data_IF_967649407317
#
_entry.id   IF_967649407317
#
_cell.length_a   1.000
_cell.length_b   1.000
_cell.length_c   1.000
_cell.angle_alpha   90.00
_cell.angle_beta   90.00
_cell.angle_gamma   90.00
#
_symmetry.space_group_name_H-M   'P 1'
#
loop_
_entity.id
_entity.type
_entity.pdbx_description
1 polymer ?
#
# COMPACT_ATOMS: atom_id res chain seq x y z
N UNK A 1 1.45 -45.69 -39.52
CA UNK A 1 1.10 -46.42 -38.85
C UNK A 1 2.55 -46.49 -37.45
N UNK A 2 3.55 -45.90 -37.40
CA UNK A 2 4.75 -45.87 -36.38
C UNK A 2 4.74 -44.67 -35.81
N UNK A 3 3.82 -43.38 -36.36
CA UNK A 3 4.01 -42.54 -35.86
C UNK A 3 2.57 -42.10 -34.50
N UNK A 4 1.47 -43.10 -34.87
CA UNK A 4 0.06 -42.90 -33.91
C UNK A 4 0.35 -43.82 -32.77
N UNK A 5 1.38 -44.76 -32.93
CA UNK A 5 1.87 -45.56 -31.93
C UNK A 5 2.73 -45.11 -30.97
N UNK A 6 3.79 -43.70 -31.37
CA UNK A 6 4.36 -43.00 -30.43
C UNK A 6 3.52 -42.02 -29.81
N UNK A 7 2.33 -41.76 -30.14
CA UNK A 7 1.45 -40.51 -29.66
C UNK A 7 0.62 -40.88 -28.33
N UNK A 8 0.36 -42.45 -28.80
CA UNK A 8 -0.56 -43.28 -28.25
C UNK A 8 0.61 -43.64 -26.84
N UNK A 9 1.68 -44.02 -26.96
CA UNK A 9 2.60 -44.08 -25.33
C UNK A 9 2.78 -42.81 -24.51
N UNK A 10 2.93 -41.89 -25.61
CA UNK A 10 3.45 -40.82 -24.72
C UNK A 10 1.71 -40.25 -24.07
N UNK A 11 0.74 -40.42 -24.49
CA UNK A 11 -0.29 -39.74 -23.72
C UNK A 11 -0.61 -40.97 -23.06
N UNK A 12 -0.49 -42.06 -22.84
CA UNK A 12 -0.51 -42.94 -21.60
C UNK A 12 0.70 -42.38 -20.44
N UNK A 13 2.17 -42.21 -21.32
CA UNK A 13 2.81 -41.77 -20.12
C UNK A 13 2.32 -40.58 -19.20
N UNK A 14 1.73 -39.70 -19.59
CA UNK A 14 1.39 -38.55 -19.22
C UNK A 14 -0.02 -38.39 -18.01
N UNK A 15 -1.05 -39.71 -18.83
CA UNK A 15 -2.25 -40.08 -17.66
C UNK A 15 -1.46 -40.87 -16.30
N UNK A 16 -0.22 -41.32 -16.18
CA UNK A 16 0.15 -42.11 -15.51
C UNK A 16 0.60 -42.10 -14.67
N UNK A 17 1.66 -40.41 -14.81
CA UNK A 17 1.95 -39.30 -13.70
C UNK A 17 0.92 -38.44 -13.26
N UNK A 18 -0.27 -38.14 -13.43
CA UNK A 18 -1.36 -37.49 -13.03
C UNK A 18 -2.18 -38.00 -11.41
N UNK A 19 -1.56 -39.60 -11.09
CA UNK A 19 -2.66 -40.28 -10.65
C UNK A 19 -1.09 -41.03 -9.01
N UNK A 20 -0.07 -40.36 -9.34
CA UNK A 20 0.64 -40.91 -7.90
C UNK A 20 1.17 -39.28 -7.37
N UNK A 21 0.25 -38.26 -7.07
CA UNK A 21 0.60 -37.51 -5.68
C UNK A 21 -0.79 -37.76 -5.01
N UNK A 22 -0.68 -38.99 -4.25
CA UNK A 22 -1.51 -39.20 -3.13
C UNK A 22 0.08 -38.78 -2.35
N UNK A 23 0.14 -38.23 -1.92
CA UNK A 23 1.24 -37.50 -0.43
C UNK A 23 0.60 -38.23 0.66
N UNK A 24 0.97 -40.14 0.40
CA UNK A 24 0.52 -40.38 1.69
C UNK A 24 1.37 -39.69 3.21
N UNK A 25 0.78 -39.06 3.61
CA UNK A 25 1.14 -38.95 5.23
C UNK A 25 0.91 -40.09 5.32
N UNK A 26 2.60 -40.91 5.91
CA UNK A 26 2.45 -42.44 6.30
C UNK A 26 1.80 -41.54 7.82
N UNK A 27 1.15 -42.39 8.15
CA UNK A 27 0.67 -42.55 9.89
C UNK A 27 1.87 -42.59 10.37
N UNK A 28 2.24 -41.33 10.94
CA UNK A 28 3.44 -41.19 11.65
C UNK A 28 2.98 -42.51 13.16
N UNK A 29 3.87 -43.31 13.79
CA UNK A 29 3.85 -43.90 15.00
C UNK A 29 3.08 -43.08 16.22
N UNK A 30 2.00 -43.67 16.91
CA UNK A 30 1.62 -42.99 17.96
C UNK A 30 3.05 -42.21 18.74
N UNK A 31 2.37 -40.74 19.28
CA UNK A 31 3.28 -40.20 20.39
C UNK A 31 3.43 -41.54 21.76
N UNK A 32 4.31 -40.98 22.61
CA UNK A 32 4.23 -40.84 24.14
C UNK A 32 3.02 -41.49 24.58
N UNK A 33 2.28 -40.65 24.21
CA UNK A 33 0.92 -40.10 24.56
C UNK A 33 -0.72 -40.85 24.06
N UNK A 34 0.03 -41.98 22.95
CA UNK A 34 -0.66 -42.35 22.05
C UNK A 34 -1.67 -41.44 21.02
N UNK A 35 -1.32 -40.43 20.75
CA UNK A 35 -1.75 -39.68 19.88
C UNK A 35 -1.03 -39.59 18.33
N UNK A 36 -1.79 -39.57 17.81
CA UNK A 36 -1.73 -40.17 16.20
C UNK A 36 -2.14 -38.95 15.13
N UNK A 37 -1.28 -39.02 14.21
CA UNK A 37 -2.14 -38.50 12.36
C UNK A 37 -2.80 -39.49 12.14
N UNK A 38 -4.62 -39.05 11.85
CA UNK A 38 -5.23 -40.07 10.95
C UNK A 38 -5.74 -39.12 9.96
N UNK A 39 -6.04 -39.47 8.72
CA UNK A 39 -6.69 -39.54 7.92
C UNK A 39 -8.28 -39.90 7.80
N UNK A 40 -9.45 -39.09 7.73
CA UNK A 40 -10.36 -39.59 7.46
C UNK A 40 -11.34 -38.79 6.41
N UNK A 41 -11.52 -39.48 5.58
CA UNK A 41 -12.75 -38.38 4.45
C UNK A 41 -12.01 -37.13 3.61
N UNK A 42 -10.86 -38.01 3.55
CA UNK A 42 -9.42 -36.70 3.05
C UNK A 42 -9.24 -35.78 3.58
N UNK A 43 -9.47 -35.73 5.04
CA UNK A 43 -9.01 -34.69 6.23
C UNK A 43 -8.23 -35.44 7.02
N UNK A 44 -6.84 -34.77 7.10
CA UNK A 44 -6.37 -34.83 8.32
C UNK A 44 -6.48 -34.31 9.90
N UNK A 45 -6.62 -35.17 10.86
CA UNK A 45 -6.52 -35.10 12.34
C UNK A 45 -5.55 -35.72 13.02
N UNK A 46 -5.35 -34.87 14.33
CA UNK A 46 -4.11 -35.93 15.06
C UNK A 46 -5.23 -36.08 16.45
N UNK A 47 -5.04 -37.69 16.93
CA UNK A 47 -6.29 -37.93 17.54
C UNK A 47 -5.52 -39.13 18.55
N UNK A 48 -6.35 -39.53 19.67
CA UNK A 48 -6.09 -40.09 20.44
C UNK A 48 -7.33 -40.95 20.39
N UNK A 49 -7.62 -42.48 20.34
CA UNK A 49 -8.76 -43.15 20.45
C UNK A 49 -9.61 -42.03 19.56
N UNK A 50 -11.36 -41.45 20.16
CA UNK A 50 -12.24 -40.56 19.52
C UNK A 50 -11.96 -39.05 19.57
N UNK A 51 -10.78 -39.05 20.82
CA UNK A 51 -10.38 -37.30 21.14
C UNK A 51 -9.55 -37.24 19.74
N UNK A 52 -10.24 -36.11 19.31
CA UNK A 52 -9.04 -35.03 18.32
C UNK A 52 -8.12 -33.93 19.24
N UNK A 53 -7.51 -33.64 18.63
CA UNK A 53 -6.83 -32.00 18.66
C UNK A 53 -7.40 -30.86 18.37
N UNK A 54 -7.20 -29.73 18.70
CA UNK A 54 -7.87 -28.81 18.55
C UNK A 54 -6.81 -27.24 18.73
N UNK A 55 -6.80 -26.30 18.15
CA UNK A 55 -5.86 -25.02 18.25
C UNK A 55 -4.21 -25.45 18.04
N UNK A 56 -3.73 -25.14 18.50
CA UNK A 56 -2.13 -24.78 18.33
C UNK A 56 -2.10 -25.77 19.42
N UNK A 57 -0.48 -27.07 18.08
CA UNK A 57 -0.29 -28.20 19.08
C UNK A 57 1.47 -28.21 18.59
N UNK A 58 2.66 -28.34 19.39
CA UNK A 58 3.70 -28.79 19.37
C UNK A 58 4.09 -30.19 19.27
N UNK A 59 4.33 -31.13 17.85
CA UNK A 59 4.43 -31.85 17.58
C UNK A 59 6.15 -32.32 16.60
N UNK A 60 7.02 -33.02 17.53
CA UNK A 60 8.24 -33.14 17.18
C UNK A 60 8.67 -32.16 17.15
N UNK A 61 8.52 -30.73 17.69
CA UNK A 61 9.31 -29.63 17.32
C UNK A 61 8.98 -28.97 16.31
N UNK A 62 7.71 -28.84 15.99
CA UNK A 62 6.79 -28.27 14.59
C UNK A 62 5.90 -27.94 15.34
N UNK A 63 5.47 -26.68 14.39
CA UNK A 63 4.24 -25.98 15.10
C UNK A 63 2.68 -26.54 14.68
N UNK A 64 1.50 -27.17 14.58
CA UNK A 64 0.47 -27.34 13.41
C UNK A 64 -0.58 -26.47 14.39
N UNK A 65 -1.98 -26.40 13.58
CA UNK A 65 -3.09 -25.63 13.97
C UNK A 65 -3.90 -26.82 13.32
N UNK A 66 -4.76 -26.89 14.46
CA UNK A 66 -6.33 -27.72 14.12
C UNK A 66 -7.55 -27.47 14.75
N UNK A 67 -7.91 -27.02 13.30
CA UNK A 67 -9.29 -26.30 13.53
C UNK A 67 -10.60 -26.78 14.78
N UNK A 68 -10.42 -25.21 15.53
CA UNK A 68 -11.12 -25.22 17.04
C UNK A 68 -12.69 -26.16 17.04
N UNK A 69 -13.32 -26.30 15.99
CA UNK A 69 -14.52 -26.82 15.74
C UNK A 69 -14.68 -28.43 15.12
N UNK A 70 -13.81 -28.35 14.21
CA UNK A 70 -13.70 -29.93 13.93
C UNK A 70 -12.35 -30.54 13.58
N UNK A 71 -11.50 -30.01 14.51
CA UNK A 71 -10.06 -30.90 14.93
C UNK A 71 -9.69 -31.11 13.41
N UNK A 72 -9.95 -30.34 12.39
CA UNK A 72 -9.11 -30.61 11.26
C UNK A 72 -7.91 -29.77 11.03
N UNK A 73 -6.85 -30.47 10.61
CA UNK A 73 -5.36 -29.78 10.48
C UNK A 73 -5.79 -28.71 9.61
N UNK A 74 -5.07 -27.77 9.69
CA UNK A 74 -5.22 -26.94 8.59
C UNK A 74 -3.61 -26.55 7.61
N UNK A 75 -4.23 -25.92 6.54
CA UNK A 75 -2.52 -25.89 5.84
C UNK A 75 -3.25 -24.62 4.73
N UNK A 76 -2.28 -23.75 4.14
CA UNK A 76 -2.27 -22.55 3.98
C UNK A 76 -2.28 -21.79 4.38
N UNK A 77 -2.49 -20.42 3.83
CA UNK A 77 -3.15 -19.24 4.93
C UNK A 77 -4.24 -19.15 6.30
N UNK A 78 -3.76 -18.99 6.93
CA UNK A 78 -4.79 -18.93 7.99
C UNK A 78 -5.26 -18.18 9.06
N UNK A 79 -6.01 -16.97 9.24
CA UNK A 79 -5.96 -15.98 10.02
C UNK A 79 -6.58 -17.02 11.69
N UNK A 80 -5.93 -16.94 12.43
CA UNK A 80 -5.97 -17.27 13.89
C UNK A 80 -5.83 -17.10 15.16
N UNK A 81 -5.70 -16.90 16.14
CA UNK A 81 -5.01 -16.67 17.26
C UNK A 81 -3.75 -16.81 17.55
N UNK A 82 -2.69 -15.98 17.64
CA UNK A 82 -1.57 -16.18 18.56
C UNK A 82 -1.65 -17.26 19.37
N UNK A 83 -0.57 -18.02 19.04
CA UNK A 83 0.27 -19.22 20.69
C UNK A 83 0.51 -17.64 22.15
N UNK A 84 0.03 -18.25 23.09
CA UNK A 84 0.02 -17.53 24.11
C UNK A 84 1.35 -17.41 24.83
N UNK A 85 2.20 -16.26 25.12
CA UNK A 85 2.97 -16.03 25.72
C UNK A 85 3.30 -17.19 26.80
N UNK A 86 4.04 -18.23 26.85
CA UNK A 86 3.82 -19.40 27.83
C UNK A 86 3.31 -20.32 28.23
N UNK A 87 2.21 -20.47 27.63
CA UNK A 87 1.96 -21.76 27.06
C UNK A 87 2.77 -22.99 26.13
N UNK A 88 3.04 -23.84 26.76
CA UNK A 88 3.97 -24.61 26.09
C UNK A 88 3.57 -25.44 24.47
N UNK A 89 1.59 -25.49 24.41
CA UNK A 89 0.64 -25.70 23.89
C UNK A 89 -0.33 -24.64 23.10
N UNK A 90 -0.04 -24.28 22.02
CA UNK A 90 -1.40 -23.47 21.67
C UNK A 90 -1.45 -22.33 22.38
N UNK A 91 -2.51 -21.43 21.94
CA UNK A 91 -3.17 -20.24 22.62
C UNK A 91 -3.72 -20.26 23.79
N UNK A 92 -4.61 -21.38 24.60
CA UNK A 92 -4.99 -21.46 25.71
C UNK A 92 -4.26 -22.88 26.44
N UNK A 93 -3.89 -23.22 27.49
CA UNK A 93 -3.71 -24.16 28.10
C UNK A 93 -5.17 -23.93 28.94
N UNK A 94 -5.88 -25.22 28.84
CA UNK A 94 -7.46 -25.38 29.43
C UNK A 94 -8.39 -24.18 30.23
N UNK A 95 -9.21 -24.18 29.29
CA UNK A 95 -10.39 -23.31 29.64
C UNK A 95 -10.47 -21.92 29.59
N UNK A 96 -9.87 -20.62 29.17
CA UNK A 96 -9.58 -19.75 29.20
C UNK A 96 -10.98 -18.95 28.21
N UNK A 97 -11.93 -18.20 28.72
CA UNK A 97 -13.15 -17.92 28.03
C UNK A 97 -12.94 -17.41 26.13
N UNK A 98 -13.36 -17.55 25.57
CA UNK A 98 -13.41 -16.38 24.60
C UNK A 98 -13.45 -15.47 24.49
N UNK A 99 -13.61 -14.98 25.62
CA UNK A 99 -13.90 -13.04 25.24
C UNK A 99 -12.13 -12.42 25.85
N UNK A 100 -11.60 -13.31 26.17
CA UNK A 100 -9.76 -13.16 26.21
C UNK A 100 -8.63 -13.60 25.30
N UNK A 101 -9.33 -14.12 24.20
CA UNK A 101 -8.73 -14.50 22.95
C UNK A 101 -7.69 -13.50 22.80
N UNK A 102 -6.03 -13.83 22.55
CA UNK A 102 -5.35 -13.01 21.41
C UNK A 102 -5.98 -12.58 20.29
N UNK A 103 -5.31 -11.26 20.33
CA UNK A 103 -5.14 -11.14 18.18
C UNK A 103 -4.93 -12.32 17.33
N UNK A 104 -5.89 -12.54 16.98
CA UNK A 104 -5.64 -13.15 15.35
C UNK A 104 -4.39 -12.80 14.44
N UNK A 105 -3.80 -13.30 13.95
CA UNK A 105 -2.77 -12.84 12.78
C UNK A 105 -2.71 -14.21 11.78
N UNK A 106 -2.15 -13.48 10.55
CA UNK A 106 -1.95 -14.91 9.74
C UNK A 106 -1.07 -14.97 9.58
N UNK A 107 -0.99 -16.56 9.33
CA UNK A 107 0.20 -17.22 9.35
C UNK A 107 0.43 -18.00 8.11
N UNK A 108 0.87 -18.84 7.77
CA UNK A 108 1.63 -19.84 6.18
C UNK A 108 1.57 -21.48 7.41
N UNK A 109 1.01 -21.94 6.86
CA UNK A 109 1.47 -23.83 6.74
C UNK A 109 1.45 -24.09 5.26
N UNK A 110 2.38 -24.99 5.23
CA UNK A 110 2.65 -25.84 4.31
C UNK A 110 1.68 -27.03 4.05
N UNK A 111 1.92 -28.03 3.13
CA UNK A 111 0.71 -28.70 2.57
C UNK A 111 0.75 -30.05 3.89
N UNK A 112 1.95 -30.26 4.59
CA UNK A 112 1.94 -31.29 5.49
C UNK A 112 1.18 -30.82 7.16
N UNK A 113 0.73 -29.29 7.24
CA UNK A 113 0.12 -28.88 8.32
C UNK A 113 1.07 -28.22 9.00
N UNK A 114 2.22 -28.28 8.68
CA UNK A 114 3.79 -27.53 9.42
C UNK A 114 3.51 -26.17 9.24
N UNK A 115 3.54 -25.20 10.17
CA UNK A 115 3.64 -23.65 10.58
C UNK A 115 5.52 -23.25 9.56
N UNK A 116 4.92 -22.58 8.46
CA UNK A 116 5.93 -21.87 8.02
C UNK A 116 7.11 -20.78 9.01
N UNK A 117 7.81 -20.89 9.17
CA UNK A 117 8.89 -19.82 9.79
C UNK A 117 9.66 -18.98 9.79
N UNK A 118 8.81 -17.96 8.47
CA UNK A 118 9.22 -17.34 7.30
C UNK A 118 9.85 -16.06 8.80
N UNK A 119 10.80 -15.21 7.68
CA UNK A 119 11.14 -14.39 8.26
C UNK A 119 11.93 -13.57 7.24
N UNK A 120 11.32 -12.04 6.67
CA UNK A 120 11.49 -10.64 6.17
C UNK A 120 10.43 -11.45 4.66
N UNK A 121 10.89 -11.55 3.35
CA UNK A 121 10.60 -11.38 2.23
C UNK A 121 10.35 -12.91 1.69
N UNK A 122 8.41 -12.84 1.33
CA UNK A 122 8.70 -14.91 0.57
C UNK A 122 7.50 -13.75 -0.32
N UNK A 123 7.66 -15.03 -1.51
CA UNK A 123 6.75 -15.04 -2.44
C UNK A 123 5.72 -15.92 -2.60
N UNK A 124 4.76 -16.21 -1.96
CA UNK A 124 3.29 -17.50 -1.99
C UNK A 124 1.82 -17.17 -2.40
N UNK A 125 1.58 -17.95 -2.78
CA UNK A 125 0.18 -18.01 -3.32
C UNK A 125 -0.72 -16.76 -2.92
N UNK A 126 -2.04 -16.44 -3.35
CA UNK A 126 -2.74 -14.99 -2.71
C UNK A 126 -3.41 -15.85 -1.84
N UNK A 127 -3.50 -15.08 -0.86
CA UNK A 127 -4.46 -15.67 -0.04
C UNK A 127 -5.95 -15.67 -0.77
N UNK A 128 -7.03 -16.84 -0.40
CA UNK A 128 -8.13 -17.29 -1.25
C UNK A 128 -9.02 -17.27 -0.25
N UNK A 129 -10.26 -17.46 -0.22
CA UNK A 129 -11.46 -17.74 0.71
C UNK A 129 -12.10 -19.04 0.40
N UNK A 130 -11.28 -19.79 1.25
CA UNK A 130 -11.71 -21.18 1.05
C UNK A 130 -12.48 -21.30 2.70
N UNK A 131 -12.30 -20.29 3.60
CA UNK A 131 -13.09 -20.13 5.06
C UNK A 131 -14.01 -18.79 5.20
N UNK A 132 -14.28 -18.20 3.79
CA UNK A 132 -14.82 -17.03 3.92
C UNK A 132 -16.31 -17.37 3.18
N UNK A 133 -17.58 -18.10 3.61
CA UNK A 133 -18.90 -17.77 3.49
C UNK A 133 -19.23 -17.89 1.85
N UNK A 134 -19.41 -19.05 1.08
CA UNK A 134 -20.05 -19.39 0.42
C UNK A 134 -21.01 -18.02 -0.54
N UNK A 135 -21.73 -17.54 -0.11
CA UNK A 135 -22.82 -16.78 -0.10
C UNK A 135 -22.19 -15.44 -0.97
N UNK A 136 -21.11 -14.64 -1.41
CA UNK A 136 -21.50 -13.78 -1.87
C UNK A 136 -20.59 -13.55 -3.30
N UNK A 137 -20.54 -14.95 -3.61
CA UNK A 137 -20.36 -14.87 -5.47
C UNK A 137 -19.21 -14.10 -5.96
N UNK A 138 -18.34 -13.29 -4.99
CA UNK A 138 -16.96 -12.70 -5.84
C UNK A 138 -16.54 -13.74 -6.51
N UNK A 139 -15.22 -13.58 -7.47
CA UNK A 139 -14.65 -14.35 -7.93
C UNK A 139 -13.51 -13.86 -7.55
N UNK A 140 -12.48 -14.63 -6.12
CA UNK A 140 -11.41 -13.48 -5.96
C UNK A 140 -9.86 -14.37 -6.71
N UNK A 141 -9.19 -13.88 -6.49
CA UNK A 141 -7.79 -13.86 -7.02
C UNK A 141 -7.68 -15.68 -7.44
N UNK A 142 -7.31 -15.67 -8.62
CA UNK A 142 -6.91 -17.37 -8.75
C UNK A 142 -5.84 -17.64 -8.22
N UNK A 143 -5.75 -19.27 -7.07
CA UNK A 143 -5.25 -19.60 -6.23
C UNK A 143 -3.30 -19.97 -6.87
N UNK A 144 -3.46 -19.88 -7.89
CA UNK A 144 -2.05 -19.75 -8.29
C UNK A 144 -1.28 -18.60 -8.76
N UNK A 145 -2.27 -17.46 -8.70
CA UNK A 145 -1.50 -15.69 -8.34
C UNK A 145 -0.49 -16.06 -7.28
N UNK A 146 0.76 -15.41 -7.48
CA UNK A 146 1.57 -15.73 -6.17
C UNK A 146 2.24 -13.86 -5.99
N UNK A 147 2.22 -13.84 -4.33
CA UNK A 147 1.98 -11.84 -4.45
C UNK A 147 3.29 -12.17 -3.26
N UNK A 148 4.03 -11.17 -3.10
CA UNK A 148 5.15 -10.38 -2.44
C UNK A 148 4.41 -10.32 -0.75
N UNK A 149 4.89 -11.31 0.52
CA UNK A 149 4.59 -10.57 1.61
C UNK A 149 5.81 -11.08 2.32
N UNK A 150 5.94 -10.64 3.90
CA UNK A 150 6.45 -9.85 4.66
C UNK A 150 6.53 -10.52 5.65
N UNK A 151 7.32 -11.25 6.25
CA UNK A 151 7.24 -11.88 7.65
C UNK A 151 7.68 -11.26 8.80
N UNK A 152 7.20 -11.26 10.09
CA UNK A 152 7.44 -11.02 11.37
C UNK A 152 8.88 -12.01 12.00
N UNK A 153 10.23 -11.05 12.89
CA UNK A 153 10.58 -12.62 13.27
C UNK A 153 10.39 -13.56 14.57
N UNK A 154 10.85 -14.31 15.04
CA UNK A 154 10.74 -15.51 15.53
C UNK A 154 9.76 -14.94 17.11
N UNK A 155 9.88 -13.53 17.61
CA UNK A 155 9.81 -12.83 18.68
C UNK A 155 7.89 -12.90 18.42
N UNK A 156 7.85 -12.20 17.24
CA UNK A 156 6.62 -12.06 16.87
C UNK A 156 5.63 -13.46 16.49
N UNK A 157 6.47 -14.70 16.80
CA UNK A 157 5.76 -15.93 15.90
C UNK A 157 5.59 -16.20 14.41
N UNK A 158 6.64 -15.37 13.80
CA UNK A 158 6.79 -15.31 12.35
C UNK A 158 5.51 -14.89 11.69
N UNK A 159 4.52 -13.79 12.16
CA UNK A 159 3.04 -13.35 11.96
C UNK A 159 3.58 -12.79 10.62
N UNK A 160 2.77 -12.69 9.83
CA UNK A 160 2.51 -11.58 8.45
C UNK A 160 2.35 -9.95 8.95
N UNK A 161 3.61 -9.45 8.65
CA UNK A 161 3.66 -7.90 8.31
C UNK A 161 2.71 -7.20 7.82
N UNK A 162 2.35 -6.05 8.51
CA UNK A 162 1.96 -5.17 7.46
C UNK A 162 2.33 -3.55 7.83
N UNK A 163 1.88 -2.36 6.92
CA UNK A 163 2.22 -1.09 7.19
C UNK A 163 3.98 -1.19 6.25
N UNK A 164 4.26 -0.07 6.75
CA UNK A 164 6.09 0.01 6.17
C UNK A 164 7.43 -1.19 6.50
N UNK A 165 7.90 -1.45 5.27
CA UNK A 165 8.83 -2.09 5.82
C UNK A 165 10.01 -1.81 4.93
N UNK A 166 11.09 -1.64 5.39
CA UNK A 166 12.32 -1.41 4.56
C UNK A 166 13.40 -2.45 4.49
N UNK A 167 13.52 -2.77 3.45
CA UNK A 167 13.88 -3.90 2.71
C UNK A 167 15.16 -3.64 1.40
N UNK A 168 16.32 -4.02 1.56
CA UNK A 168 17.33 -3.74 0.38
C UNK A 168 17.48 -2.12 0.18
N UNK A 169 17.39 -1.33 1.20
CA UNK A 169 17.47 0.41 1.20
C UNK A 169 16.44 0.81 0.55
N UNK A 170 15.04 0.16 0.39
CA UNK A 170 13.91 0.97 -0.17
C UNK A 170 12.62 0.62 0.79
N UNK A 171 11.91 1.82 0.90
CA UNK A 171 10.37 1.33 1.44
C UNK A 171 9.46 1.10 0.53
N UNK A 172 8.56 0.02 1.39
CA UNK A 172 7.60 -0.54 0.88
C UNK A 172 6.51 -0.79 1.68
N UNK A 173 5.24 -0.68 1.30
CA UNK A 173 4.34 -0.49 2.26
C UNK A 173 3.21 -1.55 1.62
N UNK A 174 3.02 -2.90 2.84
CA UNK A 174 2.23 -4.02 3.23
C UNK A 174 0.73 -3.76 3.60
N UNK A 175 -0.21 -3.73 2.42
CA UNK A 175 -1.49 -3.80 3.23
C UNK A 175 -2.36 -3.89 4.55
N UNK A 176 -2.81 -2.91 5.19
CA UNK A 176 -2.95 -2.85 6.79
C UNK A 176 -4.79 -3.96 6.74
N UNK A 177 -5.20 -3.99 7.73
CA UNK A 177 -6.41 -4.46 7.49
C UNK A 177 -7.55 -2.73 8.00
N UNK A 178 -7.64 -2.75 7.00
CA UNK A 178 -9.28 -1.78 6.65
C UNK A 178 -10.24 -1.67 7.39
N UNK A 179 -10.42 -1.75 8.58
CA UNK A 179 -11.28 -1.55 9.59
C UNK A 179 -12.29 -2.51 9.24
N UNK A 180 -13.38 -2.70 10.14
CA UNK A 180 -14.89 -3.91 10.12
C UNK A 180 -15.60 -3.32 8.69
N UNK A 181 -14.99 -2.68 7.50
CA UNK A 181 -15.91 -3.23 6.82
C UNK A 181 -15.99 -3.54 5.68
N UNK A 182 -15.35 -4.56 5.60
CA UNK A 182 -14.61 -5.71 4.61
C UNK A 182 -14.08 -7.08 4.99
N UNK A 183 -14.85 -7.59 4.57
CA UNK A 183 -14.01 -9.32 4.56
C UNK A 183 -13.40 -8.99 3.47
N UNK A 184 -13.68 -8.65 2.06
CA UNK A 184 -12.29 -8.37 0.95
C UNK A 184 -11.10 -7.79 1.44
N UNK A 185 -11.04 -6.45 2.50
CA UNK A 185 -10.17 -6.33 2.62
C UNK A 185 -9.27 -6.69 3.77
N UNK A 186 -9.37 -7.80 3.46
CA UNK A 186 -8.51 -8.94 5.19
C UNK A 186 -7.64 -9.84 4.32
N UNK A 187 -8.42 -9.98 2.92
CA UNK A 187 -7.33 -11.05 2.07
C UNK A 187 -5.94 -10.64 1.59
N UNK A 188 -6.22 -9.10 1.31
CA UNK A 188 -5.21 -8.38 0.79
C UNK A 188 -4.31 -7.74 1.65
N UNK A 189 -4.66 -7.84 3.02
CA UNK A 189 -3.66 -7.72 4.16
C UNK A 189 -2.30 -8.43 4.72
N UNK A 190 -1.34 -7.01 4.58
CA UNK A 190 0.10 -7.97 4.49
C UNK A 190 0.68 -8.23 2.53
N UNK A 191 -0.51 -7.74 1.82
CA UNK A 191 0.22 -7.61 0.03
C UNK A 191 1.04 -6.29 0.25
N UNK A 192 1.69 -6.49 -1.07
CA UNK A 192 2.65 -5.38 -1.57
C UNK A 192 1.78 -4.21 -2.05
N UNK A 193 1.80 -3.35 -1.49
CA UNK A 193 0.66 -2.20 -2.03
C UNK A 193 1.39 -0.96 -3.06
N UNK A 194 0.77 -0.86 -4.23
CA UNK A 194 1.45 0.28 -5.35
C UNK A 194 0.34 1.19 -5.59
N UNK A 195 0.82 2.16 -6.25
CA UNK A 195 0.37 3.26 -6.70
C UNK A 195 0.12 4.32 -5.58
N UNK A 196 -0.99 5.15 -5.54
CA UNK A 196 -1.25 5.98 -4.34
C UNK A 196 -2.17 5.22 -3.10
N UNK A 197 -1.28 5.56 -2.13
CA UNK A 197 -2.02 4.96 -0.77
C UNK A 197 -2.14 6.41 0.33
N UNK A 198 -2.88 6.18 0.93
CA UNK A 198 -3.26 7.06 2.37
C UNK A 198 -2.36 6.34 3.38
N UNK A 199 -1.88 6.55 4.68
CA UNK A 199 -1.66 6.56 5.60
C UNK A 199 -1.44 7.37 7.16
N UNK A 200 -2.35 7.07 8.13
CA UNK A 200 -3.18 8.19 8.83
C UNK A 200 -2.76 9.30 8.42
N UNK A 201 -3.88 9.81 7.12
CA UNK A 201 -3.86 11.14 6.64
C UNK A 201 -3.06 11.58 5.83
N UNK A 202 -1.65 11.06 5.76
CA UNK A 202 -0.78 11.38 4.94
C UNK A 202 -0.69 10.28 3.32
N UNK A 203 -0.17 11.09 2.05
CA UNK A 203 -0.67 10.68 0.69
C UNK A 203 1.34 10.34 0.20
N UNK A 204 1.38 9.13 0.08
CA UNK A 204 2.57 8.39 -0.42
C UNK A 204 2.31 8.08 -1.51
N UNK A 205 3.17 7.64 -2.65
CA UNK A 205 3.01 7.01 -4.13
C UNK A 205 4.19 5.80 -4.23
N UNK A 206 3.51 4.47 -4.17
CA UNK A 206 4.41 3.35 -4.65
C UNK A 206 4.61 3.34 -5.95
N UNK A 207 5.77 2.67 -6.38
CA UNK A 207 5.76 2.05 -7.97
C UNK A 207 5.21 1.39 -7.97
N UNK A 208 4.70 1.53 -9.17
CA UNK A 208 3.39 0.43 -9.98
C UNK A 208 3.69 -0.79 -10.12
N UNK A 209 5.12 -0.97 -10.79
CA UNK A 209 5.77 -2.36 -10.90
C UNK A 209 6.14 -3.20 -9.60
N UNK A 210 7.21 -1.95 -9.08
CA UNK A 210 7.97 -2.53 -8.16
C UNK A 210 7.37 -2.55 -6.75
N UNK A 211 6.31 -1.80 -6.40
CA UNK A 211 6.52 -1.32 -5.37
C UNK A 211 6.78 -0.20 -3.88
N UNK A 212 8.16 0.45 -4.76
CA UNK A 212 8.86 0.79 -3.94
C UNK A 212 8.18 2.43 -3.92
N UNK A 213 8.49 2.71 -2.84
CA UNK A 213 8.27 3.90 -2.49
C UNK A 213 9.02 5.57 -3.11
N UNK A 214 8.32 6.34 -3.48
CA UNK A 214 8.58 7.40 -4.41
C UNK A 214 8.95 8.58 -3.60
N UNK A 215 9.93 9.19 -3.97
CA UNK A 215 10.50 10.61 -3.92
C UNK A 215 10.66 11.61 -4.60
N UNK A 216 10.56 12.80 -4.60
CA UNK A 216 11.20 13.75 -5.44
C UNK A 216 9.63 14.19 -6.62
N UNK A 217 10.31 14.72 -7.51
CA UNK A 217 8.72 15.52 -8.67
C UNK A 217 8.53 13.90 -9.43
N UNK A 218 7.49 13.60 -9.34
CA UNK A 218 6.51 12.76 -10.33
C UNK A 218 5.62 13.22 -11.15
N UNK A 219 5.40 13.35 -12.45
CA UNK A 219 4.58 13.29 -13.48
C UNK A 219 3.46 11.80 -13.08
N UNK A 220 2.31 12.76 -12.95
CA UNK A 220 1.39 11.17 -12.56
C UNK A 220 -0.18 11.40 -12.92
N UNK A 221 -0.91 10.79 -13.74
CA UNK A 221 -2.00 11.05 -14.43
C UNK A 221 -2.24 12.59 -15.18
N UNK A 222 -1.52 13.22 -15.57
CA UNK A 222 -1.07 13.99 -16.25
C UNK A 222 -0.98 15.27 -15.46
N UNK A 223 -0.50 15.22 -14.04
CA UNK A 223 -0.34 16.06 -13.11
C UNK A 223 1.05 16.14 -12.77
N UNK A 224 1.74 17.01 -12.15
CA UNK A 224 2.74 16.99 -11.25
C UNK A 224 2.77 17.17 -9.95
N UNK A 225 3.32 15.72 -9.19
CA UNK A 225 3.44 16.49 -7.74
C UNK A 225 4.82 16.15 -6.68
N UNK A 226 5.04 16.37 -5.49
CA UNK A 226 6.14 16.73 -5.39
C UNK A 226 6.30 15.70 -3.75
N UNK A 227 7.21 14.45 -3.94
CA UNK A 227 7.12 13.78 -2.72
C UNK A 227 8.34 13.96 -1.80
N UNK A 228 7.89 13.80 -0.94
CA UNK A 228 8.95 14.47 0.03
C UNK A 228 10.26 13.28 0.16
N UNK A 229 11.70 13.78 1.14
CA UNK A 229 12.23 12.39 1.26
C UNK A 229 11.90 11.24 1.75
N UNK A 230 10.96 12.01 2.70
CA UNK A 230 10.66 10.91 3.31
C UNK A 230 9.08 9.83 2.87
N UNK A 231 8.99 10.18 1.41
CA UNK A 231 7.71 9.79 0.46
C UNK A 231 6.61 10.68 0.62
N UNK A 232 6.16 11.73 1.77
CA UNK A 232 5.14 11.87 2.08
C UNK A 232 4.34 12.94 0.90
N UNK A 233 3.81 13.12 0.51
CA UNK A 233 3.21 13.89 -0.66
C UNK A 233 3.36 15.71 -0.26
N UNK A 234 3.75 16.02 -0.67
CA UNK A 234 4.03 17.98 -0.42
C UNK A 234 2.43 18.87 -0.54
N UNK A 235 1.87 19.25 0.09
CA UNK A 235 0.93 20.35 -0.40
C UNK A 235 1.47 21.79 0.10
N UNK A 236 0.57 22.63 -0.51
CA UNK A 236 0.80 24.48 -0.17
C UNK A 236 2.06 24.71 -1.26
N UNK A 237 2.65 25.44 -0.44
CA UNK A 237 3.92 26.36 -0.80
C UNK A 237 5.39 25.27 -0.64
N UNK A 238 6.10 25.55 -2.00
CA UNK A 238 6.94 24.35 -1.69
C UNK A 238 8.25 25.14 -2.36
N UNK A 239 9.58 25.03 -1.60
CA UNK A 239 10.63 25.73 -2.10
C UNK A 239 11.56 24.72 -2.56
N UNK A 240 12.23 24.44 -3.93
CA UNK A 240 13.56 24.01 -3.93
C UNK A 240 15.05 24.94 -4.73
N UNK A 241 15.57 24.84 -3.79
CA UNK A 241 16.97 25.78 -4.52
C UNK A 241 16.30 27.13 -3.63
N UNK A 242 15.78 28.51 -4.98
CA UNK A 242 15.89 29.62 -4.81
C UNK A 242 14.27 29.68 -5.65
N UNK A 243 13.73 28.99 -6.31
CA UNK A 243 12.40 28.44 -6.79
C UNK A 243 11.53 28.03 -5.88
N UNK A 244 10.42 28.82 -5.90
CA UNK A 244 9.00 28.16 -5.06
C UNK A 244 7.62 27.82 -6.24
N UNK A 245 7.12 26.82 -5.53
CA UNK A 245 5.61 25.98 -6.36
C UNK A 245 4.96 26.12 -5.47
N UNK A 246 3.95 26.07 -6.02
CA UNK A 246 2.74 25.70 -4.87
C UNK A 246 1.77 24.58 -5.76
N UNK A 247 1.84 23.90 -4.62
CA UNK A 247 1.20 22.18 -4.63
C UNK A 247 -0.21 22.72 -4.04
N UNK A 248 -1.34 22.21 -4.18
CA UNK A 248 -2.84 22.12 -4.31
C UNK A 248 -2.95 21.56 -2.62
N UNK A 249 -3.77 22.32 -1.94
CA UNK A 249 -3.89 21.96 -0.48
C UNK A 249 -4.44 20.84 -0.24
N UNK A 250 -5.22 20.42 -1.24
CA UNK A 250 -5.96 19.09 -0.98
C UNK A 250 -5.82 18.34 -1.86
N UNK A 251 -5.52 17.83 -2.97
CA UNK A 251 -4.98 17.13 -4.20
C UNK A 251 -3.49 16.94 -4.66
N UNK A 252 -3.05 18.26 -3.55
CA UNK A 252 -0.97 17.99 -3.70
C UNK A 252 -0.85 18.09 -5.59
N UNK A 253 -1.67 18.42 -6.17
CA UNK A 253 -0.75 18.61 -7.46
C UNK A 253 -0.57 20.06 -7.70
N UNK A 254 0.84 20.01 -8.67
CA UNK A 254 1.12 21.34 -8.81
C UNK A 254 0.57 22.42 -9.60
N UNK A 255 0.58 23.69 -8.94
CA UNK A 255 -0.56 24.64 -10.10
C UNK A 255 0.52 25.08 -10.86
N UNK A 256 -0.13 25.81 -11.92
CA UNK A 256 0.57 27.03 -13.16
C UNK A 256 -0.77 27.76 -13.26
N UNK A 257 -0.36 29.08 -14.09
CA UNK A 257 -1.48 29.95 -13.71
C UNK A 257 -1.79 31.12 -12.76
N UNK A 258 -2.58 31.81 -12.74
CA UNK A 258 -3.07 32.56 -11.63
C UNK A 258 -3.54 31.64 -10.48
N UNK A 259 -2.96 31.69 -9.44
CA UNK A 259 -3.67 31.07 -8.35
C UNK A 259 -3.91 32.28 -6.78
N UNK A 260 -4.95 31.86 -6.31
CA UNK A 260 -5.26 32.96 -4.77
C UNK A 260 -4.74 32.24 -3.80
N UNK A 261 -4.21 32.25 -2.67
CA UNK A 261 -3.62 31.72 -1.39
C UNK A 261 -3.10 33.06 -0.43
N UNK A 262 -3.94 32.34 0.52
CA UNK A 262 -3.90 32.96 1.80
C UNK A 262 -4.29 35.05 1.34
N UNK A 263 -5.29 35.03 0.85
CA UNK A 263 -5.62 36.14 0.09
C UNK A 263 -4.56 37.40 -0.61
N UNK A 264 -4.04 36.66 -1.02
CA UNK A 264 -3.02 36.79 -2.44
C UNK A 264 -3.29 36.55 -3.76
N UNK A 265 -3.26 37.14 -4.52
CA UNK A 265 -2.73 36.62 -6.36
C UNK A 265 -1.16 36.22 -6.13
N UNK A 266 -1.10 34.88 -7.23
CA UNK A 266 0.45 34.40 -7.54
C UNK A 266 0.31 34.05 -8.71
N UNK A 267 1.64 34.35 -9.24
CA UNK A 267 1.63 33.56 -10.85
C UNK A 267 2.31 32.61 -11.03
N UNK A 268 2.13 31.50 -11.24
CA UNK A 268 3.26 30.34 -11.62
C UNK A 268 2.50 30.05 -12.77
N UNK A 269 4.18 29.72 -13.41
CA UNK A 269 4.64 29.83 -14.86
C UNK A 269 4.25 28.50 -15.37
N UNK A 270 4.00 28.13 -16.75
CA UNK A 270 3.86 26.84 -16.95
C UNK A 270 5.37 25.76 -16.76
N UNK A 271 6.26 25.83 -16.00
CA UNK A 271 6.71 24.95 -14.95
C UNK A 271 6.19 24.94 -13.57
N UNK A 272 5.45 25.75 -13.37
CA UNK A 272 5.30 25.40 -11.95
C UNK A 272 5.71 26.73 -10.77
N UNK A 273 6.73 26.78 -11.69
CA UNK A 273 7.50 28.23 -11.27
C UNK A 273 6.84 29.52 -10.53
N UNK A 274 6.95 29.80 -9.10
CA UNK A 274 5.94 31.10 -8.64
C UNK A 274 7.14 32.29 -9.66
N UNK A 275 6.12 33.22 -10.40
CA UNK A 275 7.01 34.22 -10.92
C UNK A 275 7.40 35.37 -10.12
N UNK A 276 8.33 36.50 -10.05
CA UNK A 276 8.32 37.58 -9.64
C UNK A 276 8.81 38.70 -10.20
N UNK A 277 8.23 39.80 -10.46
CA UNK A 277 8.88 41.15 -11.16
C UNK A 277 7.79 40.86 -12.20
N UNK A 278 7.74 41.58 -13.30
CA UNK A 278 7.15 41.84 -14.18
C UNK A 278 6.61 40.36 -15.47
N UNK A 279 4.96 40.32 -15.47
CA UNK A 279 4.83 38.90 -16.38
C UNK A 279 3.37 39.26 -16.48
N UNK A 280 3.93 39.06 -18.31
CA UNK A 280 2.78 38.92 -19.58
C UNK A 280 2.13 38.02 -19.38
N UNK A 281 0.18 38.35 -19.33
CA UNK A 281 -0.98 36.80 -19.45
C UNK A 281 -1.64 38.07 -20.77
N UNK A 282 -1.56 36.74 -21.59
CA UNK A 282 -2.28 37.58 -22.88
C UNK A 282 -1.96 38.37 -23.14
N UNK A 283 -2.04 39.89 -23.06
CA UNK A 283 -2.42 41.23 -23.56
C UNK A 283 -1.74 42.27 -22.69
N UNK A 284 -1.78 41.67 -21.16
CA UNK A 284 -2.03 42.30 -20.08
C UNK A 284 -0.75 42.26 -19.33
N UNK A 285 -0.19 43.47 -18.77
CA UNK A 285 0.65 43.38 -18.09
C UNK A 285 0.42 43.55 -16.68
N UNK A 286 1.35 42.76 -15.84
CA UNK A 286 1.04 42.15 -13.97
C UNK A 286 2.23 42.53 -13.18
N UNK A 287 2.38 43.34 -12.61
CA UNK A 287 3.88 42.96 -11.22
C UNK A 287 3.43 42.12 -10.01
N UNK A 288 4.85 41.07 -10.14
CA UNK A 288 4.69 40.58 -8.95
C UNK A 288 5.39 41.18 -7.88
N UNK A 289 5.61 41.05 -7.05
CA UNK A 289 6.65 41.60 -6.09
C UNK A 289 7.80 40.76 -5.83
N UNK A 290 8.94 41.25 -6.33
CA UNK A 290 9.87 40.43 -6.46
C UNK A 290 10.59 40.11 -5.45
N UNK A 291 10.36 39.93 -3.74
CA UNK A 291 10.72 39.16 -2.62
C UNK A 291 9.95 37.98 -2.18
N UNK A 292 8.27 38.47 -2.41
CA UNK A 292 7.49 37.31 -2.21
C UNK A 292 6.73 36.39 -3.21
N UNK A 293 6.55 37.41 -4.63
CA UNK A 293 5.67 36.72 -5.79
C UNK A 293 4.14 37.07 -5.38
N UNK A 294 3.79 38.07 -4.64
CA UNK A 294 2.10 38.53 -4.82
C UNK A 294 2.11 39.56 -5.54
N UNK A 295 0.85 39.36 -6.21
CA UNK A 295 0.43 40.50 -7.02
C UNK A 295 0.13 42.02 -7.11
N UNK A 296 0.70 42.90 -7.09
CA UNK A 296 0.73 44.75 -6.82
C UNK A 296 -0.32 45.01 -7.30
N UNK A 297 -1.59 45.77 -6.42
CA UNK A 297 -2.18 46.52 -6.74
C UNK A 297 -1.89 48.13 -6.71
N UNK A 298 -2.66 49.39 -7.21
CA UNK A 298 -2.32 50.44 -6.43
C UNK A 298 -1.19 51.02 -7.04
N UNK A 299 -0.22 52.36 -6.71
CA UNK A 299 0.54 52.75 -7.01
C UNK A 299 2.14 51.95 -6.01
N UNK A 300 2.69 52.07 -7.54
CA UNK A 300 4.10 51.24 -6.99
C UNK A 300 5.23 51.85 -7.58
N UNK A 301 6.04 51.21 -7.10
CA UNK A 301 7.84 51.62 -8.12
C UNK A 301 8.61 50.89 -8.82
N UNK A 302 9.46 50.42 -9.28
CA UNK A 302 10.07 49.70 -9.91
C UNK A 302 11.36 50.23 -10.80
N UNK A 303 12.37 50.33 -10.51
CA UNK A 303 13.76 50.81 -10.55
C UNK A 303 13.63 52.08 -10.69
N UNK A 304 12.97 52.99 -9.73
CA UNK A 304 12.67 54.38 -9.72
C UNK A 304 11.65 55.21 -10.50
N UNK A 305 11.00 54.33 -11.26
CA UNK A 305 10.05 54.44 -12.16
C UNK A 305 8.22 54.14 -10.96
N UNK A 306 7.79 55.12 -11.26
CA UNK A 306 5.97 54.49 -10.67
C UNK A 306 5.17 54.23 -11.70
N UNK A 307 4.44 52.94 -11.42
CA UNK A 307 3.18 51.76 -11.91
C UNK A 307 2.26 52.34 -11.06
N UNK A 308 1.03 51.75 -12.15
CA UNK A 308 -0.30 51.97 -11.59
C UNK A 308 -1.11 50.30 -11.83
N UNK A 309 -0.84 49.62 -11.18
CA UNK A 309 -1.86 48.16 -11.11
C UNK A 309 -3.30 48.32 -11.04
N UNK A 310 -4.66 47.99 -11.46
CA UNK A 310 -5.97 48.10 -11.05
C UNK A 310 -6.02 46.98 -9.83
N UNK A 311 -7.50 46.58 -9.66
CA UNK A 311 -7.57 46.01 -8.12
C UNK A 311 -7.59 44.71 -8.85
N UNK A 312 -7.64 44.42 -10.47
CA UNK A 312 -7.58 43.21 -11.12
C UNK A 312 -5.95 43.22 -11.04
N UNK A 313 -5.14 43.87 -11.08
CA UNK A 313 -3.74 43.38 -11.15
C UNK A 313 -3.21 44.10 -12.38
N UNK A 314 -4.17 44.46 -13.22
CA UNK A 314 -4.00 44.82 -14.80
C UNK A 314 -2.95 46.31 -14.60
N UNK A 315 -1.89 46.35 -14.94
CA UNK A 315 -1.33 47.55 -15.82
C UNK A 315 -2.14 48.54 -16.35
N UNK A 316 -2.11 49.69 -15.23
CA UNK A 316 -2.23 50.82 -16.03
C UNK A 316 -1.48 51.43 -17.22
N UNK A 317 -2.40 51.83 -18.22
CA UNK A 317 -1.48 52.04 -19.53
C UNK A 317 -2.06 52.98 -20.59
N UNK A 318 -1.37 54.15 -20.85
CA UNK A 318 -2.38 55.48 -21.80
C UNK A 318 -3.26 55.74 -21.26
N UNK A 319 -3.40 56.40 -19.69
CA UNK A 319 -4.59 56.51 -19.07
C UNK A 319 -4.08 57.62 -17.94
N UNK A 320 -4.96 58.14 -17.43
CA UNK A 320 -5.06 58.86 -15.93
C UNK A 320 -6.01 58.12 -15.08
N UNK A 321 -5.01 57.95 -14.11
CA UNK A 321 -5.29 57.30 -12.49
C UNK A 321 -4.60 58.59 -11.69
N UNK A 322 -5.78 58.56 -10.70
CA UNK A 322 -5.89 59.69 -10.13
C UNK A 322 -4.93 61.40 -10.10
N UNK A 323 -5.28 61.43 -11.50
CA UNK A 323 -5.08 62.75 -11.88
C UNK A 323 -3.86 62.56 -12.77
N UNK A 324 -2.67 61.83 -12.70
CA UNK A 324 -1.54 61.09 -12.96
C UNK A 324 -1.59 60.52 -14.24
N UNK A 325 -1.28 60.79 -15.26
CA UNK A 325 -0.87 60.18 -16.32
C UNK A 325 0.24 59.23 -16.36
N UNK A 326 -0.24 57.88 -17.43
CA UNK A 326 0.77 57.09 -17.03
C UNK A 326 0.77 56.73 -18.93
N UNK A 327 2.35 56.72 -19.19
CA UNK A 327 2.17 56.26 -20.88
C UNK A 327 2.01 54.93 -21.55
N UNK A 328 2.22 54.86 -22.56
CA UNK A 328 2.21 53.31 -23.18
C UNK A 328 3.01 52.29 -22.58
N UNK A 329 3.96 52.38 -21.62
CA UNK A 329 4.53 51.43 -21.02
C UNK A 329 4.24 51.41 -19.38
N UNK A 330 2.98 52.24 -19.38
CA UNK A 330 2.79 52.77 -17.94
C UNK A 330 3.32 53.29 -16.76
N UNK A 331 4.25 53.93 -17.05
CA UNK A 331 5.26 54.80 -16.43
C UNK A 331 4.62 55.73 -16.36
N UNK A 332 4.16 56.60 -15.24
CA UNK A 332 4.01 57.87 -14.71
C UNK A 332 4.94 58.66 -15.40
N UNK A 333 4.43 59.71 -15.89
CA UNK A 333 4.84 60.68 -16.71
C UNK A 333 4.18 62.55 -16.15
N UNK A 334 5.12 62.84 -16.00
CA UNK A 334 4.91 64.52 -15.88
C UNK A 334 4.43 65.35 -16.80
#
# INVERSE_FOLDING_TARGET
MKFLKKMLQVALAVFFFALLATSTVLAADADSEGWKFVQENGRTYYKKGDLKETAWRVIDGKYYYFDHVSGEMVVGWQYIPMPSKGSTIGPYPNGIRLEYMPMSRWYYFNQDGVLQEFVGKQVLEAKTDTNIDKYHGEQYDSPSEKRVYYFEDQRSYHTLKTGWVYDDGQWYYLQKNGGFESRINSLKVGELTRGWINDDSTWYYLDPTTGIMQTGWKYLGNKWYYLRSSGAMATGWYQEGSTWYYLDAENGDMKTGWAYVGNKWYYLRSSGAMATGWVKDGSTWYYLNASNGDMKTGWFQVNGKWYYAYSSGALAVSTRVDGYYVNYNGEWVQ
#
